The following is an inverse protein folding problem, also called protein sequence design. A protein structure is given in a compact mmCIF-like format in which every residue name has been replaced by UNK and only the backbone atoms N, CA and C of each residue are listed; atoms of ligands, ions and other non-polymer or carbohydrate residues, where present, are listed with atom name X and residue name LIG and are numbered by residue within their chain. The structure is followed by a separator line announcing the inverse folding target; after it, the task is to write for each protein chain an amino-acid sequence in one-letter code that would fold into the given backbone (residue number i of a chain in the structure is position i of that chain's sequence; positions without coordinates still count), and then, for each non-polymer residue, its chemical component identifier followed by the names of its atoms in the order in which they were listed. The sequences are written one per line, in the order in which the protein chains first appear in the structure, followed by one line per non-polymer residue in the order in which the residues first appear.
data_IF_443499382596
#
_entry.id   IF_443499382596
#
_cell.length_a   1.000
_cell.length_b   1.000
_cell.length_c   1.000
_cell.angle_alpha   90.00
_cell.angle_beta   90.00
_cell.angle_gamma   90.00
#
_symmetry.space_group_name_H-M   'P 1'
#
loop_
_entity.id
_entity.type
_entity.pdbx_description
1 polymer ?
#
# COMPACT_ATOMS: atom_id res chain seq x y z
N UNK A 1 -6.95 -12.03 -29.95
CA UNK A 1 -7.49 -12.42 -28.85
C UNK A 1 -7.71 -10.96 -28.34
N UNK A 2 -8.49 -10.64 -27.36
CA UNK A 2 -9.16 -9.29 -26.56
C UNK A 2 -8.06 -9.42 -25.60
N UNK A 3 -6.94 -7.84 -25.57
CA UNK A 3 -6.00 -7.69 -25.13
C UNK A 3 -6.71 -7.09 -23.82
N UNK A 4 -7.17 -7.68 -23.09
CA UNK A 4 -7.77 -7.05 -21.60
C UNK A 4 -7.57 -6.94 -20.37
N UNK A 5 -7.33 -5.94 -19.34
CA UNK A 5 -7.38 -6.09 -18.43
C UNK A 5 -8.59 -5.99 -17.57
N UNK A 6 -8.66 -6.65 -16.29
CA UNK A 6 -9.36 -6.38 -15.19
C UNK A 6 -8.98 -5.60 -14.07
N UNK A 7 -9.14 -4.72 -13.32
CA UNK A 7 -8.56 -4.19 -12.48
C UNK A 7 -9.83 -3.77 -11.00
N UNK A 8 -9.47 -5.05 -10.29
CA UNK A 8 -10.56 -5.22 -8.98
C UNK A 8 -10.05 -4.14 -8.07
N UNK A 9 -10.87 -2.79 -7.91
CA UNK A 9 -10.80 -1.73 -6.71
C UNK A 9 -10.50 -0.45 -7.53
N UNK A 10 -11.99 0.39 -7.68
CA UNK A 10 -11.73 1.26 -7.85
C UNK A 10 -11.54 2.91 -7.10
N UNK A 11 -10.55 2.71 -6.39
CA UNK A 11 -10.00 3.79 -5.64
C UNK A 11 -9.04 4.74 -6.49
N UNK A 12 -8.78 5.92 -5.34
CA UNK A 12 -7.69 6.20 -6.57
C UNK A 12 -6.33 5.36 -6.94
N UNK A 13 -6.22 4.53 -6.34
CA UNK A 13 -5.14 3.56 -7.30
C UNK A 13 -5.28 2.85 -7.92
N UNK A 14 -6.42 1.95 -7.87
CA UNK A 14 -7.16 1.62 -9.02
C UNK A 14 -7.12 1.94 -10.92
N UNK A 15 -7.84 3.45 -10.20
CA UNK A 15 -7.86 4.41 -11.13
C UNK A 15 -7.02 5.12 -12.10
N UNK A 16 -5.90 5.33 -11.00
CA UNK A 16 -4.71 5.68 -11.42
C UNK A 16 -3.62 4.81 -12.31
N UNK A 17 -3.77 3.35 -11.97
CA UNK A 17 -3.55 2.13 -12.51
C UNK A 17 -4.25 1.93 -13.77
N UNK A 18 -5.60 1.71 -14.08
CA UNK A 18 -6.22 2.39 -15.03
C UNK A 18 -6.41 2.69 -16.14
N UNK A 19 -5.76 4.55 -16.18
CA UNK A 19 -5.16 5.40 -16.91
C UNK A 19 -3.90 5.11 -17.04
N UNK A 20 -3.22 5.38 -16.36
CA UNK A 20 -1.65 4.78 -16.63
C UNK A 20 -1.33 3.62 -18.00
N UNK A 21 -2.14 2.65 -17.46
CA UNK A 21 -2.17 0.83 -18.48
C UNK A 21 -3.17 1.07 -19.81
N UNK A 22 -4.22 2.35 -20.02
CA UNK A 22 -5.10 2.92 -21.08
C UNK A 22 -4.44 2.47 -22.33
N UNK A 23 -3.20 2.88 -22.60
CA UNK A 23 -2.87 2.84 -23.96
C UNK A 23 -1.78 1.13 -24.03
N UNK A 24 -2.03 0.07 -23.13
CA UNK A 24 -1.61 -1.06 -23.46
C UNK A 24 -2.52 -1.66 -23.53
N UNK A 25 -3.72 -1.63 -23.59
CA UNK A 25 -4.85 -2.41 -23.98
C UNK A 25 -6.17 -2.10 -24.62
N UNK A 26 -6.74 -2.82 -25.31
CA UNK A 26 -7.55 -2.97 -25.86
C UNK A 26 -9.22 -2.38 -25.11
N UNK A 27 -9.42 -2.88 -24.05
CA UNK A 27 -10.17 -2.98 -22.87
C UNK A 27 -9.39 -2.82 -21.66
N UNK A 28 -9.80 -1.81 -20.92
CA UNK A 28 -9.72 -2.00 -18.80
C UNK A 28 -11.06 -2.18 -18.54
N UNK A 29 -11.39 -3.38 -17.88
CA UNK A 29 -12.42 -3.10 -17.13
C UNK A 29 -12.28 -3.11 -15.44
N UNK A 30 -12.39 -1.62 -14.79
CA UNK A 30 -12.42 -1.47 -13.41
C UNK A 30 -13.27 -1.48 -12.83
N UNK A 31 -13.52 -2.46 -11.96
CA UNK A 31 -14.48 -2.92 -11.09
C UNK A 31 -14.28 -2.23 -9.23
N UNK A 32 -15.77 -1.50 -9.61
CA UNK A 32 -15.95 -0.74 -8.28
C UNK A 32 -16.74 -1.73 -7.57
N UNK A 33 -16.90 -1.76 -5.95
CA UNK A 33 -17.43 -2.30 -5.50
C UNK A 33 -19.01 -2.82 -4.79
N UNK A 34 -19.64 -1.58 -5.42
CA UNK A 34 -21.07 -1.98 -5.80
C UNK A 34 -21.84 -0.67 -7.44
N UNK A 35 -23.17 -0.91 -7.06
CA UNK A 35 -23.82 0.33 -8.01
C UNK A 35 -23.02 1.50 -7.65
N UNK A 36 -23.73 2.28 -6.33
CA UNK A 36 -23.53 3.31 -6.04
C UNK A 36 -21.86 3.70 -6.26
N UNK A 37 -20.84 3.01 -5.70
CA UNK A 37 -19.94 3.34 -6.07
C UNK A 37 -19.44 3.49 -7.83
N UNK A 38 -20.07 2.69 -8.39
CA UNK A 38 -19.70 2.50 -10.05
C UNK A 38 -19.86 3.66 -10.16
N UNK A 39 -21.77 4.61 -9.99
CA UNK A 39 -21.99 5.83 -10.51
C UNK A 39 -21.55 7.26 -9.91
N UNK A 40 -20.50 6.88 -8.50
CA UNK A 40 -20.04 8.35 -8.22
C UNK A 40 -19.03 8.64 -8.78
N UNK A 41 -18.10 7.74 -9.76
CA UNK A 41 -17.06 7.71 -10.33
C UNK A 41 -17.02 8.48 -11.57
N UNK A 42 -18.46 8.54 -12.25
CA UNK A 42 -18.61 9.14 -13.60
C UNK A 42 -17.39 8.86 -14.19
N UNK A 43 -17.02 10.30 -15.40
CA UNK A 43 -15.70 9.91 -15.83
C UNK A 43 -14.74 10.30 -15.77
N UNK A 44 -14.63 10.14 -14.15
CA UNK A 44 -13.43 10.74 -13.58
C UNK A 44 -13.18 10.17 -11.84
N UNK A 45 -12.07 9.95 -11.53
CA UNK A 45 -12.30 9.97 -9.91
C UNK A 45 -11.67 11.32 -8.87
N UNK A 46 -12.42 11.29 -7.99
CA UNK A 46 -12.76 12.79 -7.51
C UNK A 46 -11.37 13.33 -6.99
N UNK A 47 -10.54 12.00 -6.90
CA UNK A 47 -8.71 12.76 -6.44
C UNK A 47 -7.88 12.44 -7.25
N UNK A 48 -8.55 12.72 -8.81
CA UNK A 48 -7.34 12.72 -9.81
C UNK A 48 -7.91 13.67 -10.32
N UNK A 49 -6.48 13.96 -11.93
CA UNK A 49 -6.56 14.95 -12.67
C UNK A 49 -7.11 14.79 -13.90
N UNK A 50 -6.95 13.62 -14.17
CA UNK A 50 -7.38 13.09 -15.47
C UNK A 50 -8.63 12.61 -15.47
N UNK A 51 -9.48 12.64 -16.59
CA UNK A 51 -10.55 11.74 -16.97
C UNK A 51 -10.42 10.25 -17.38
N UNK A 52 -11.24 9.33 -17.33
CA UNK A 52 -11.10 8.12 -17.85
C UNK A 52 -11.10 7.78 -19.43
N UNK A 53 -9.98 7.01 -19.95
CA UNK A 53 -9.67 6.87 -21.27
C UNK A 53 -11.18 6.11 -21.83
N UNK A 54 -11.54 6.06 -23.20
CA UNK A 54 -12.68 5.44 -23.67
C UNK A 54 -12.86 4.37 -23.55
N UNK A 55 -11.75 3.14 -23.41
CA UNK A 55 -11.54 2.26 -23.13
C UNK A 55 -11.68 1.16 -21.62
N UNK A 56 -11.83 2.70 -21.18
CA UNK A 56 -11.67 2.04 -19.35
C UNK A 56 -13.42 2.06 -19.19
N UNK A 57 -13.54 0.68 -19.09
CA UNK A 57 -15.22 0.35 -18.62
C UNK A 57 -15.29 -0.07 -17.46
N UNK A 58 -16.20 1.07 -16.51
CA UNK A 58 -16.33 0.59 -15.11
C UNK A 58 -18.16 0.50 -14.58
N UNK A 59 -17.84 -1.13 -13.83
CA UNK A 59 -18.55 -1.91 -13.17
C UNK A 59 -18.69 -2.43 -12.22
N UNK A 60 -19.41 -3.05 -11.54
CA UNK A 60 -19.50 -4.27 -10.33
C UNK A 60 -19.33 -5.72 -10.72
N UNK A 61 -19.58 -6.27 -11.79
CA UNK A 61 -19.44 -7.73 -11.57
C UNK A 61 -18.22 -8.03 -11.94
N UNK A 62 -17.83 -9.12 -11.33
CA UNK A 62 -16.74 -9.78 -11.80
C UNK A 62 -16.83 -10.48 -12.88
N UNK A 63 -17.82 -10.84 -13.46
CA UNK A 63 -17.95 -11.55 -14.60
C UNK A 63 -17.41 -11.10 -16.23
N UNK A 64 -16.78 -9.72 -15.90
CA UNK A 64 -15.84 -9.24 -16.79
C UNK A 64 -14.57 -9.95 -17.04
N UNK A 65 -14.54 -10.85 -15.59
CA UNK A 65 -12.86 -11.40 -15.97
C UNK A 65 -12.73 -12.35 -16.92
N UNK A 66 -13.53 -13.03 -17.19
CA UNK A 66 -14.27 -14.55 -18.37
C UNK A 66 -13.27 -13.81 -19.44
N UNK A 67 -13.70 -12.39 -19.74
CA UNK A 67 -12.76 -11.25 -21.01
C UNK A 67 -12.00 -10.62 -21.27
N UNK A 68 -11.26 -11.57 -19.71
CA UNK A 68 -9.60 -10.61 -19.19
C UNK A 68 -8.32 -11.68 -19.62
N UNK A 69 -7.48 -11.18 -20.10
CA UNK A 69 -6.29 -11.42 -20.21
C UNK A 69 -5.67 -11.75 -18.54
N UNK A 70 -5.61 -10.77 -17.81
CA UNK A 70 -5.11 -10.93 -16.23
C UNK A 70 -6.04 -10.10 -15.23
N UNK A 71 -5.65 -10.11 -14.36
CA UNK A 71 -6.59 -9.56 -13.04
C UNK A 71 -5.41 -8.89 -12.03
N UNK A 72 -6.02 -7.73 -11.70
CA UNK A 72 -5.23 -6.83 -10.98
C UNK A 72 -6.16 -6.19 -9.33
N UNK A 73 -5.56 -7.03 -8.57
CA UNK A 73 -6.72 -6.38 -7.21
C UNK A 73 -6.17 -5.27 -7.08
N UNK A 74 -6.61 -4.51 -6.72
CA UNK A 74 -6.84 -2.96 -6.59
C UNK A 74 -7.45 -2.77 -5.14
N UNK A 75 -7.58 -3.58 -3.77
CA UNK A 75 -8.57 -3.39 -3.10
C UNK A 75 -7.94 -2.88 -1.93
N UNK A 76 -8.73 -2.73 -1.17
CA UNK A 76 -8.00 -2.11 0.62
C UNK A 76 -8.09 -3.82 0.85
N UNK A 77 -6.67 -4.75 1.86
CA UNK A 77 -6.47 -5.40 2.96
C UNK A 77 -7.88 -5.98 3.51
N UNK A 78 -8.53 -5.77 3.92
CA UNK A 78 -10.26 -5.88 4.41
C UNK A 78 -10.94 -6.20 3.67
N UNK A 79 -10.52 -6.57 2.46
CA UNK A 79 -11.59 -6.64 1.43
C UNK A 79 -10.79 -8.22 0.46
N UNK A 80 -9.38 -8.33 0.76
CA UNK A 80 -8.80 -8.96 -0.27
C UNK A 80 -9.01 -10.49 -0.37
N UNK A 81 -9.44 -11.04 1.20
CA UNK A 81 -10.05 -12.41 1.03
C UNK A 81 -11.41 -12.51 0.71
N UNK A 82 -12.44 -12.18 0.86
CA UNK A 82 -13.32 -11.96 0.26
C UNK A 82 -13.86 -11.72 -1.49
N UNK A 83 -12.69 -10.99 -2.12
CA UNK A 83 -12.28 -10.84 -3.38
C UNK A 83 -11.87 -12.11 -3.82
N UNK A 84 -10.76 -12.62 -3.03
CA UNK A 84 -10.74 -13.67 -3.77
C UNK A 84 -11.23 -14.88 -4.06
N UNK A 85 -12.36 -15.09 -2.63
CA UNK A 85 -13.45 -16.36 -2.41
C UNK A 85 -14.70 -15.94 -3.80
N UNK A 86 -14.85 -14.69 -3.72
CA UNK A 86 -15.62 -14.21 -5.35
C UNK A 86 -14.63 -14.54 -6.88
N UNK A 87 -14.03 -14.53 -6.46
CA UNK A 87 -13.18 -14.81 -7.93
C UNK A 87 -13.01 -16.01 -8.29
N UNK A 88 -12.32 -17.00 -7.91
CA UNK A 88 -11.72 -17.96 -8.46
C UNK A 88 -12.38 -18.80 -8.73
N UNK A 89 -13.44 -18.90 -9.17
CA UNK A 89 -14.04 -19.76 -10.09
C UNK A 89 -14.21 -19.22 -11.70
N UNK A 90 -13.64 -17.52 -11.90
CA UNK A 90 -13.55 -16.97 -12.79
C UNK A 90 -12.39 -16.67 -13.34
N UNK A 91 -10.96 -17.55 -12.71
CA UNK A 91 -9.99 -16.80 -12.98
C UNK A 91 -9.63 -17.93 -14.11
N UNK A 92 -9.55 -19.06 -14.35
CA UNK A 92 -9.34 -20.12 -15.46
C UNK A 92 -7.74 -19.98 -15.63
N UNK A 93 -6.91 -19.82 -14.65
CA UNK A 93 -5.17 -19.90 -14.82
C UNK A 93 -5.37 -18.69 -15.25
N UNK A 94 -6.11 -17.09 -15.31
CA UNK A 94 -5.32 -16.03 -15.77
C UNK A 94 -4.17 -15.86 -14.37
N UNK A 95 -3.18 -14.91 -15.18
CA UNK A 95 -2.44 -14.18 -14.27
C UNK A 95 -3.13 -13.39 -13.26
N UNK A 96 -2.30 -13.62 -11.97
CA UNK A 96 -3.67 -12.18 -11.17
C UNK A 96 -1.80 -12.06 -10.52
N UNK A 97 -2.17 -10.44 -9.86
CA UNK A 97 -1.52 -9.75 -8.61
C UNK A 97 -2.33 -8.83 -8.16
N UNK A 98 -1.57 -8.28 -7.21
CA UNK A 98 -2.20 -7.20 -6.54
C UNK A 98 -1.73 -5.77 -6.19
N UNK A 99 -1.85 -5.18 -5.95
CA UNK A 99 -1.28 -3.51 -5.14
C UNK A 99 -1.59 -3.17 -3.89
N UNK A 100 -2.56 -4.29 -3.15
CA UNK A 100 -2.95 -3.95 -1.84
C UNK A 100 -1.77 -4.20 -1.14
N UNK A 101 -1.84 -2.93 -0.04
CA UNK A 101 -0.87 -3.42 0.90
C UNK A 101 -1.60 -2.93 2.37
N UNK A 102 -0.87 -3.77 3.09
CA UNK A 102 -1.08 -4.78 4.72
C UNK A 102 -1.03 -6.15 4.90
N UNK A 103 -1.71 -6.46 5.93
CA UNK A 103 -1.84 -7.52 6.84
C UNK A 103 -2.69 -7.95 6.78
N UNK A 104 -3.45 -9.47 6.28
CA UNK A 104 -5.08 -9.76 6.53
C UNK A 104 -5.69 -9.28 7.88
N UNK A 105 -6.53 -8.63 8.07
CA UNK A 105 -6.98 -8.10 9.13
C UNK A 105 -7.48 -9.27 10.30
N UNK A 106 -8.49 -10.11 9.52
CA UNK A 106 -8.43 -11.88 10.44
C UNK A 106 -7.45 -12.57 10.87
N UNK A 107 -6.38 -13.04 10.28
CA UNK A 107 -5.68 -13.59 10.37
C UNK A 107 -4.18 -13.24 10.72
N UNK A 108 -4.10 -11.93 10.52
CA UNK A 108 -2.67 -11.17 10.45
C UNK A 108 -1.32 -11.57 9.94
N UNK A 109 -1.73 -12.86 8.85
CA UNK A 109 -0.84 -12.96 8.21
C UNK A 109 -0.27 -11.96 6.63
N UNK A 110 0.48 -12.22 6.06
CA UNK A 110 0.73 -11.21 4.83
C UNK A 110 0.05 -11.98 3.41
N UNK A 111 -0.68 -11.36 2.73
CA UNK A 111 -1.43 -11.33 2.16
C UNK A 111 -1.50 -12.53 1.02
N UNK A 112 0.12 -12.87 1.03
CA UNK A 112 0.45 -13.99 0.12
C UNK A 112 0.34 -15.41 0.77
N UNK A 113 -0.20 -15.55 1.80
CA UNK A 113 -0.48 -16.51 2.65
C UNK A 113 -1.61 -16.45 2.45
N UNK A 114 -2.71 -15.42 3.11
CA UNK A 114 -3.96 -15.39 2.36
C UNK A 114 -4.41 -16.15 0.89
N UNK A 115 -3.71 -15.45 0.44
CA UNK A 115 -3.36 -15.78 -1.48
C UNK A 115 -3.31 -17.24 -1.61
N UNK A 116 -2.68 -17.81 -1.08
CA UNK A 116 -2.14 -18.99 -0.99
C UNK A 116 -3.10 -20.33 -0.88
N UNK A 117 -4.03 -19.24 0.15
CA UNK A 117 -5.11 -20.79 0.95
C UNK A 117 -6.31 -20.44 -0.04
N UNK A 118 -6.46 -19.51 -1.10
CA UNK A 118 -7.79 -19.40 -1.41
C UNK A 118 -7.70 -20.22 -3.10
N UNK A 119 -6.10 -19.65 -3.95
CA UNK A 119 -5.91 -20.08 -4.87
C UNK A 119 -3.91 -20.57 -5.43
N UNK A 120 -4.43 -21.96 -4.72
CA UNK A 120 -3.23 -22.42 -4.36
C UNK A 120 -2.85 -22.76 -5.96
N UNK A 121 -3.19 -22.65 -6.41
CA UNK A 121 -2.60 -23.26 -8.12
C UNK A 121 -2.45 -21.98 -8.94
N UNK A 122 -2.16 -20.58 -8.15
CA UNK A 122 -1.71 -19.63 -8.63
C UNK A 122 -0.05 -19.17 -7.98
N UNK A 123 0.28 -18.76 -8.92
CA UNK A 123 1.53 -17.73 -8.15
C UNK A 123 1.38 -16.48 -7.71
N UNK A 124 1.67 -16.21 -6.53
CA UNK A 124 1.52 -14.87 -5.50
C UNK A 124 2.15 -13.82 -6.36
N UNK A 125 1.99 -12.61 -6.51
CA UNK A 125 2.41 -11.46 -7.08
C UNK A 125 2.20 -10.32 -6.80
N UNK A 126 3.22 -9.63 -5.80
CA UNK A 126 2.44 -7.78 -5.12
C UNK A 126 3.62 -6.85 -6.45
N UNK A 127 2.92 -5.92 -6.02
CA UNK A 127 3.30 -4.51 -7.13
C UNK A 127 3.22 -3.82 -5.78
N UNK A 128 4.56 -3.05 -5.59
CA UNK A 128 4.04 -2.19 -4.69
C UNK A 128 5.46 -1.23 -5.36
N UNK A 129 5.16 0.08 -4.46
CA UNK A 129 6.83 1.20 -4.21
C UNK A 129 6.46 2.38 -4.02
N UNK A 130 7.22 3.60 -4.51
CA UNK A 130 7.05 4.98 -4.22
C UNK A 130 6.14 5.68 -5.43
N UNK A 131 4.80 5.58 -5.26
CA UNK A 131 4.29 5.93 -5.86
C UNK A 131 2.77 6.85 -5.36
N UNK A 132 2.28 8.07 -5.64
CA UNK A 132 1.74 8.95 -5.76
C UNK A 132 0.33 8.47 -6.97
N UNK A 133 -0.78 8.06 -6.71
CA UNK A 133 -1.77 7.86 -7.78
C UNK A 133 -1.82 9.19 -8.74
N UNK A 134 -1.89 10.46 -7.74
CA UNK A 134 -2.26 11.96 -8.49
C UNK A 134 -0.88 12.20 -9.62
N UNK A 135 0.60 11.39 -9.32
CA UNK A 135 2.00 12.02 -9.93
C UNK A 135 1.69 10.94 -11.27
N UNK A 136 1.25 9.64 -10.96
CA UNK A 136 0.79 8.84 -11.92
C UNK A 136 0.17 9.07 -13.10
N UNK A 137 -0.95 9.62 -12.73
CA UNK A 137 -2.09 10.22 -13.72
C UNK A 137 -1.66 11.53 -14.59
N UNK A 138 -0.63 12.43 -13.98
CA UNK A 138 0.36 13.55 -14.41
C UNK A 138 0.94 12.82 -15.22
N UNK A 139 1.67 11.64 -15.35
CA UNK A 139 3.05 11.13 -16.33
C UNK A 139 3.69 11.30 -15.73
N UNK A 140 4.05 11.78 -14.36
CA UNK A 140 5.52 12.05 -13.84
C UNK A 140 6.07 10.49 -13.60
N UNK A 141 7.16 10.19 -14.06
CA UNK A 141 8.07 9.74 -13.97
C UNK A 141 8.27 9.08 -12.90
N UNK A 142 7.85 7.68 -12.38
CA UNK A 142 8.05 7.09 -11.27
C UNK A 142 8.54 5.40 -11.47
N UNK A 143 8.65 4.83 -10.49
CA UNK A 143 9.49 3.60 -10.21
C UNK A 143 8.89 2.50 -9.36
N UNK A 144 8.18 1.27 -9.73
CA UNK A 144 7.85 0.60 -8.83
C UNK A 144 7.97 -1.19 -9.08
N UNK A 145 8.26 -1.60 -7.75
CA UNK A 145 8.49 -3.01 -7.68
C UNK A 145 7.91 -4.30 -7.53
N UNK A 146 7.99 -5.25 -8.76
CA UNK A 146 6.86 -6.33 -9.16
C UNK A 146 7.90 -7.54 -8.39
N UNK A 147 6.61 -8.10 -7.24
CA UNK A 147 7.58 -9.18 -6.65
C UNK A 147 6.55 -10.32 -6.60
N UNK A 148 7.26 -11.69 -7.15
CA UNK A 148 6.96 -13.05 -7.04
C UNK A 148 7.73 -14.10 -6.71
N UNK A 149 7.56 -15.09 -6.02
CA UNK A 149 9.21 -16.43 -6.28
C UNK A 149 9.00 -16.97 -7.80
N UNK A 150 7.77 -16.90 -8.59
CA UNK A 150 7.96 -17.61 -9.45
C UNK A 150 8.37 -16.23 -10.75
N UNK A 151 9.48 -16.87 -11.26
CA UNK A 151 10.56 -15.36 -12.38
C UNK A 151 9.42 -14.93 -12.99
N UNK A 152 8.60 -16.26 -14.01
CA UNK A 152 7.53 -16.26 -15.42
C UNK A 152 6.37 -14.78 -14.81
N UNK A 153 6.11 -15.20 -13.57
CA UNK A 153 5.23 -14.51 -13.36
C UNK A 153 5.32 -12.98 -12.71
N UNK A 154 7.08 -12.90 -12.28
CA UNK A 154 7.49 -11.53 -12.28
C UNK A 154 7.84 -10.73 -13.77
N UNK A 155 8.18 -11.62 -14.55
CA UNK A 155 8.24 -10.89 -16.02
C UNK A 155 7.10 -10.79 -16.29
N UNK A 156 6.13 -11.44 -16.38
CA UNK A 156 4.75 -10.99 -17.02
C UNK A 156 4.37 -9.84 -16.51
N UNK A 157 4.37 -9.60 -15.47
CA UNK A 157 3.61 -8.40 -15.01
C UNK A 157 4.37 -7.32 -14.84
N UNK A 158 5.25 -7.05 -14.90
CA UNK A 158 6.66 -6.43 -14.71
C UNK A 158 6.42 -6.01 -16.53
N UNK A 159 5.97 -6.44 -17.23
CA UNK A 159 5.70 -6.16 -18.32
C UNK A 159 4.48 -5.43 -18.71
N UNK A 160 3.32 -6.03 -18.15
CA UNK A 160 2.38 -5.35 -17.83
C UNK A 160 2.33 -4.22 -17.18
N UNK A 161 3.14 -3.59 -16.29
CA UNK A 161 3.24 -2.27 -15.67
C UNK A 161 4.08 -1.15 -16.42
N UNK A 162 5.05 -2.06 -16.84
CA UNK A 162 6.06 -1.61 -17.32
C UNK A 162 5.31 -0.54 -18.23
N UNK A 163 5.75 1.07 -18.23
CA UNK A 163 5.19 2.26 -19.81
C UNK A 163 6.34 3.11 -19.68
N UNK A 164 6.02 3.88 -20.52
CA UNK A 164 7.39 4.97 -20.58
C UNK A 164 7.58 6.11 -19.21
N UNK A 165 6.63 6.02 -18.27
CA UNK A 165 6.51 6.92 -17.46
C UNK A 165 6.47 5.96 -16.29
N UNK A 166 6.51 4.79 -16.09
CA UNK A 166 6.38 4.20 -14.86
C UNK A 166 6.99 2.71 -15.29
N UNK A 167 8.57 2.45 -14.31
CA UNK A 167 9.36 1.64 -14.74
C UNK A 167 9.42 0.60 -13.50
N UNK A 168 8.88 -0.89 -14.13
CA UNK A 168 8.84 -1.70 -13.05
C UNK A 168 10.12 -2.68 -13.26
N UNK A 169 10.63 -2.60 -11.60
CA UNK A 169 11.69 -3.62 -10.82
C UNK A 169 11.39 -4.71 -10.99
N UNK A 170 12.07 -5.90 -10.59
CA UNK A 170 11.77 -7.18 -10.25
C UNK A 170 12.34 -7.96 -9.12
N UNK A 171 11.16 -8.58 -8.33
CA UNK A 171 12.35 -9.19 -7.07
C UNK A 171 11.72 -10.28 -6.53
N UNK A 172 12.51 -11.63 -6.00
CA UNK A 172 11.87 -12.97 -5.57
C UNK A 172 10.99 -12.76 -3.81
N UNK A 173 11.61 -11.47 -3.02
CA UNK A 173 11.45 -11.18 -1.73
C UNK A 173 9.97 -10.67 -1.98
N UNK A 174 9.12 -11.97 -2.22
CA UNK A 174 7.36 -11.02 -1.64
C UNK A 174 6.97 -10.98 -0.79
N UNK A 175 8.09 -11.26 0.55
CA UNK A 175 7.68 -10.87 1.73
C UNK A 175 7.67 -9.57 2.67
N UNK A 176 9.29 -8.95 1.75
CA UNK A 176 9.74 -7.54 2.42
C UNK A 176 9.02 -6.66 1.37
N UNK A 177 8.80 -6.72 0.20
CA UNK A 177 7.93 -6.40 -0.46
C UNK A 177 6.38 -5.89 0.35
N UNK A 178 5.86 -6.90 0.76
CA UNK A 178 4.68 -6.31 1.39
C UNK A 178 4.86 -6.09 2.84
N UNK A 179 5.83 -6.43 3.58
CA UNK A 179 6.23 -5.48 4.78
C UNK A 179 6.80 -3.78 4.48
N UNK A 180 7.39 -3.71 4.01
CA UNK A 180 7.37 -2.31 3.54
C UNK A 180 6.24 -1.62 3.39
N UNK A 181 5.62 -2.11 1.92
CA UNK A 181 4.54 -1.38 1.80
C UNK A 181 3.41 -0.74 2.97
N UNK A 182 3.81 -2.11 3.98
CA UNK A 182 2.29 -1.99 4.78
C UNK A 182 3.00 -1.42 6.46
N UNK A 183 4.44 -1.15 6.65
CA UNK A 183 4.45 -0.40 7.89
C UNK A 183 5.21 0.79 7.52
N UNK A 184 5.53 1.12 6.35
CA UNK A 184 5.62 2.75 5.76
C UNK A 184 4.12 3.54 6.24
N UNK A 185 3.56 3.14 6.20
CA UNK A 185 2.30 4.15 6.69
C UNK A 185 2.32 4.25 7.37
N UNK A 186 2.39 3.54 8.55
CA UNK A 186 2.43 3.75 10.11
C UNK A 186 3.55 4.82 10.45
N UNK A 187 4.64 4.65 9.49
CA UNK A 187 6.15 5.62 9.93
C UNK A 187 5.17 6.77 9.39
N UNK A 188 4.20 6.80 8.40
CA UNK A 188 4.70 8.40 7.76
C UNK A 188 3.67 8.88 8.78
N UNK A 189 2.90 7.94 9.87
CA UNK A 189 1.85 9.02 10.84
C UNK A 189 2.74 9.47 11.64
N UNK A 190 3.82 8.89 12.53
CA UNK A 190 5.28 9.45 13.42
C UNK A 190 5.76 10.42 12.19
N UNK A 191 6.14 10.51 11.47
CA UNK A 191 7.18 11.17 10.20
C UNK A 191 5.91 13.14 10.24
N UNK A 192 4.41 12.42 10.43
CA UNK A 192 3.59 13.59 10.37
C UNK A 192 3.21 14.23 11.99
N UNK A 193 3.46 13.60 12.68
CA UNK A 193 3.45 13.98 14.33
C UNK A 193 4.48 14.84 14.79
N UNK A 194 6.19 14.20 13.78
CA UNK A 194 7.21 15.15 14.02
C UNK A 194 6.96 16.57 13.46
N UNK A 195 6.15 16.21 11.88
CA UNK A 195 6.34 17.70 11.51
C UNK A 195 5.29 18.51 11.85
N UNK A 196 4.34 18.34 12.65
CA UNK A 196 3.33 18.92 12.88
C UNK A 196 3.69 19.80 14.50
N UNK A 197 4.19 19.23 15.29
CA UNK A 197 4.79 19.16 16.53
C UNK A 197 6.65 20.81 15.91
N UNK A 198 6.72 20.78 14.88
CA UNK A 198 7.24 21.79 14.08
C UNK A 198 9.31 21.55 14.38
N UNK A 199 9.18 20.10 14.18
CA UNK A 199 10.11 19.58 14.39
C UNK A 199 10.89 19.42 12.09
N UNK A 200 12.46 19.40 12.28
CA UNK A 200 13.19 20.18 11.46
C UNK A 200 13.49 18.98 10.54
N UNK A 201 14.18 18.81 9.44
CA UNK A 201 14.62 17.98 8.75
C UNK A 201 15.71 16.88 9.01
N UNK A 202 16.46 17.33 10.47
CA UNK A 202 17.10 16.43 10.99
C UNK A 202 16.61 15.18 11.38
N UNK A 203 15.46 15.68 12.19
CA UNK A 203 14.29 14.95 13.04
C UNK A 203 13.45 14.14 11.80
N UNK A 204 13.01 15.11 10.88
CA UNK A 204 12.97 13.98 9.73
C UNK A 204 13.59 12.40 9.49
N UNK A 205 14.91 12.92 8.93
CA UNK A 205 15.88 12.08 8.38
C UNK A 205 16.09 10.79 9.63
N UNK A 206 16.60 11.67 10.98
CA UNK A 206 16.80 10.30 11.99
C UNK A 206 15.32 9.56 12.02
N UNK A 207 14.03 9.71 11.81
CA UNK A 207 12.58 9.07 12.16
C UNK A 207 12.66 8.09 10.49
N UNK A 208 12.71 8.56 9.73
CA UNK A 208 12.77 7.45 8.33
C UNK A 208 14.29 6.65 8.65
N UNK A 209 15.24 6.94 9.02
CA UNK A 209 16.30 5.76 9.23
C UNK A 209 15.99 4.84 10.46
N UNK A 210 15.86 5.31 11.43
CA UNK A 210 15.04 4.52 12.58
C UNK A 210 13.78 3.59 12.25
N UNK A 211 12.74 4.20 11.64
CA UNK A 211 11.85 3.77 11.19
C UNK A 211 12.26 2.57 10.19
N UNK A 212 12.80 2.50 8.98
CA UNK A 212 13.71 1.76 8.27
C UNK A 212 14.51 0.59 8.95
N UNK A 213 14.70 1.09 10.36
CA UNK A 213 15.09 -0.81 11.01
C UNK A 213 14.38 -1.19 11.73
N UNK A 214 13.35 -0.59 11.86
CA UNK A 214 12.20 -1.12 12.90
C UNK A 214 11.60 -1.96 12.04
N UNK A 215 10.72 -1.80 10.15
CA UNK A 215 10.46 -2.45 9.17
C UNK A 215 11.10 -3.54 8.81
N UNK A 216 12.74 -3.21 8.85
CA UNK A 216 13.40 -4.27 8.30
C UNK A 216 13.97 -5.35 9.73
N UNK A 217 13.56 -4.99 10.74
CA UNK A 217 13.70 -6.48 11.39
C UNK A 217 12.39 -7.10 12.02
N UNK A 218 11.13 -6.58 11.38
CA UNK A 218 9.98 -6.89 11.20
C UNK A 218 9.77 -8.19 10.42
N UNK A 219 10.40 -7.18 8.71
CA UNK A 219 10.29 -8.25 7.72
C UNK A 219 11.93 -8.94 7.94
N UNK A 220 12.29 -9.37 8.17
CA UNK A 220 13.75 -10.29 8.45
C UNK A 220 13.24 -11.28 9.94
N UNK A 221 12.24 -10.99 10.71
CA UNK A 221 11.68 -12.02 10.99
C UNK A 221 10.57 -12.61 10.71
N UNK A 222 9.63 -11.99 9.91
CA UNK A 222 8.78 -12.69 8.87
C UNK A 222 9.61 -13.33 7.77
N UNK A 223 11.02 -13.53 7.37
CA UNK A 223 11.32 -14.42 6.52
C UNK A 223 11.92 -13.43 4.94
N UNK A 224 11.87 -12.42 5.31
CA UNK A 224 12.26 -11.44 4.07
C UNK A 224 13.66 -11.10 3.75
N UNK A 225 14.37 -10.73 2.52
CA UNK A 225 15.81 -10.33 2.74
C UNK A 225 15.89 -9.03 3.25
N UNK A 226 16.85 -8.57 4.14
CA UNK A 226 17.26 -7.66 5.05
C UNK A 226 17.66 -6.17 3.49
N UNK A 227 18.06 -7.06 2.63
CA UNK A 227 18.61 -6.47 1.32
C UNK A 227 17.44 -5.61 0.44
N UNK A 228 16.07 -6.18 0.57
CA UNK A 228 15.18 -5.57 0.18
C UNK A 228 14.44 -4.19 0.32
N UNK A 229 14.71 -3.95 2.15
CA UNK A 229 14.36 -2.56 2.42
C UNK A 229 15.04 -1.43 2.00
N UNK A 230 16.66 -2.12 1.67
CA UNK A 230 17.24 -0.68 0.87
C UNK A 230 16.59 -0.20 -0.54
N UNK A 231 15.40 -0.93 -1.11
CA UNK A 231 15.29 -1.07 -2.23
C UNK A 231 13.83 0.39 -2.55
N UNK A 232 13.34 0.10 -3.41
CA UNK A 232 11.95 1.30 -3.83
C UNK A 232 10.93 0.61 -3.04
N UNK A 233 10.18 -0.62 -2.11
CA UNK A 233 9.53 -0.88 -1.88
C UNK A 233 9.66 -1.04 -0.35
N UNK A 234 10.74 -0.56 0.16
CA UNK A 234 11.34 -0.09 1.12
C UNK A 234 11.41 1.23 1.52
N UNK A 235 12.88 1.64 1.59
CA UNK A 235 13.15 2.82 1.65
C UNK A 235 12.79 3.90 0.70
N UNK A 236 12.84 3.55 -0.60
CA UNK A 236 12.10 4.41 -1.42
C UNK A 236 10.44 4.54 -1.52
N UNK A 237 9.82 3.88 -0.47
CA UNK A 237 8.42 4.12 -0.38
C UNK A 237 8.12 4.52 0.45
N UNK A 238 8.92 4.40 1.82
CA UNK A 238 9.23 5.09 3.54
C UNK A 238 9.42 6.62 3.14
N UNK A 239 10.53 7.06 2.35
CA UNK A 239 10.93 8.09 2.25
C UNK A 239 9.72 9.10 1.46
N UNK A 240 9.42 8.24 0.13
CA UNK A 240 8.07 9.50 -0.29
C UNK A 240 6.66 9.49 0.56
N UNK A 241 6.50 8.19 1.14
CA UNK A 241 5.31 8.89 2.22
C UNK A 241 5.44 9.42 3.64
N UNK A 242 6.92 9.51 3.96
CA UNK A 242 7.66 10.19 5.31
C UNK A 242 7.27 12.23 4.97
N UNK A 243 7.51 12.25 3.28
CA UNK A 243 8.33 13.43 3.25
C UNK A 243 7.29 14.33 2.47
N UNK A 244 6.45 13.85 2.41
CA UNK A 244 5.23 14.93 1.49
C UNK A 244 3.90 14.57 1.62
N UNK A 245 2.86 15.85 1.71
CA UNK A 245 1.82 15.95 2.19
C UNK A 245 0.68 15.33 1.44
N UNK A 246 1.05 14.58 0.14
CA UNK A 246 0.24 14.30 -0.78
C UNK A 246 0.11 12.91 0.15
N UNK A 247 0.68 12.40 0.87
CA UNK A 247 0.19 11.04 2.29
C UNK A 247 -0.56 11.47 3.34
N UNK A 248 -1.59 10.70 2.73
CA UNK A 248 -2.74 10.70 3.98
C UNK A 248 -2.50 10.40 5.29
N UNK A 249 -1.84 9.46 4.76
CA UNK A 249 -0.60 9.00 6.96
C UNK A 249 -0.13 9.93 7.21
N UNK A 250 0.55 10.82 6.59
CA UNK A 250 1.36 12.00 7.18
C UNK A 250 0.45 13.01 7.57
N UNK A 251 -0.02 13.39 6.84
CA UNK A 251 -1.54 14.79 7.29
C UNK A 251 -2.24 14.07 8.05
N UNK A 252 -2.75 12.97 8.41
CA UNK A 252 -3.43 12.17 9.52
C UNK A 252 -2.05 12.72 11.01
N UNK A 253 -0.70 12.26 11.19
CA UNK A 253 0.10 12.60 12.12
C UNK A 253 0.08 14.13 12.41
N UNK A 254 0.44 15.09 11.34
CA UNK A 254 -0.07 16.43 11.49
C UNK A 254 -1.10 16.88 12.16
N UNK A 255 -2.38 16.09 12.00
CA UNK A 255 -3.54 16.66 12.72
C UNK A 255 -3.74 16.04 14.02
N UNK A 256 -3.40 14.83 14.81
CA UNK A 256 -2.70 14.80 15.95
C UNK A 256 -1.73 15.44 16.64
N UNK A 257 -0.86 16.18 16.07
CA UNK A 257 0.24 16.55 16.76
C UNK A 257 -0.54 18.22 16.79
N UNK A 258 -1.57 18.43 16.94
CA UNK A 258 -2.35 19.64 17.41
C UNK A 258 -3.34 19.13 18.56
N UNK A 259 -3.05 17.71 18.83
CA UNK A 259 -3.96 17.26 20.79
C UNK A 259 -5.15 17.33 20.14
N UNK A 260 -5.53 16.71 19.55
CA UNK A 260 -7.01 17.12 18.41
C UNK A 260 -7.52 14.84 18.88
N UNK A 261 -8.59 14.66 19.22
CA UNK A 261 -9.27 13.21 18.99
C UNK A 261 -8.83 12.60 17.88
N UNK A 262 -8.20 11.22 17.74
CA UNK A 262 -8.05 10.39 16.61
C UNK A 262 -9.74 10.18 15.85
N UNK A 263 -10.31 10.57 16.19
CA UNK A 263 -11.70 10.64 15.29
C UNK A 263 -11.81 12.00 14.41
N UNK A 264 -11.36 13.25 15.65
CA UNK A 264 -11.70 14.37 14.87
C UNK A 264 -10.77 14.48 13.63
N UNK A 265 -9.39 14.02 14.22
CA UNK A 265 -7.98 13.85 13.41
C UNK A 265 -8.42 12.86 11.60
N UNK A 266 -9.03 11.96 12.18
CA UNK A 266 -9.99 11.55 10.96
C UNK A 266 -11.03 12.22 9.85
N UNK A 267 -12.29 12.76 10.77
CA UNK A 267 -12.85 13.69 10.05
C UNK A 267 -12.07 14.71 9.19
N UNK A 268 -11.22 15.32 9.49
CA UNK A 268 -10.28 16.29 9.15
C UNK A 268 -9.47 15.58 7.60
N UNK A 269 -9.02 14.45 7.83
CA UNK A 269 -8.75 13.85 6.57
C UNK A 269 -9.90 13.79 5.63
N UNK A 270 -11.13 13.26 5.92
CA UNK A 270 -11.77 13.02 4.70
C UNK A 270 -11.72 11.48 4.34
N UNK A 271 -10.56 11.11 4.42
CA UNK A 271 -10.50 9.67 3.77
C UNK A 271 -9.70 8.81 4.30
N UNK A 272 -9.17 7.58 3.81
CA UNK A 272 -9.03 6.06 4.50
C UNK A 272 -8.05 6.59 4.73
N UNK A 273 -7.69 6.20 5.78
CA UNK A 273 -5.99 6.31 6.56
C UNK A 273 -5.34 5.20 6.76
N UNK A 274 -4.76 4.56 5.94
CA UNK A 274 -4.79 3.36 5.39
C UNK A 274 -3.55 3.01 7.03
N UNK A 275 -2.51 3.59 7.00
CA UNK A 275 -1.70 3.37 8.38
C UNK A 275 -2.14 3.27 9.76
N UNK A 276 -3.39 4.12 10.05
CA UNK A 276 -4.59 3.84 11.17
C UNK A 276 -4.81 2.36 11.15
N UNK A 277 -5.57 2.10 10.10
CA UNK A 277 -6.44 1.00 10.08
C UNK A 277 -5.26 -0.14 10.10
N UNK A 278 -4.02 -0.03 9.80
CA UNK A 278 -2.67 -0.97 9.87
C UNK A 278 -1.93 -1.42 10.86
N UNK A 279 -1.94 -0.27 11.93
CA UNK A 279 -1.30 0.00 12.81
C UNK A 279 -1.06 -1.10 14.20
N UNK A 280 -3.09 -1.08 14.84
CA UNK A 280 -3.10 -2.39 15.61
C UNK A 280 -2.53 -3.64 15.12
N UNK A 281 -2.51 -4.33 14.25
CA UNK A 281 -2.27 -5.23 13.38
C UNK A 281 -0.76 -5.54 12.90
N UNK A 282 0.13 -4.12 12.95
CA UNK A 282 1.33 -4.76 12.79
C UNK A 282 1.93 -4.88 13.76
N UNK A 283 1.23 -4.11 15.00
CA UNK A 283 1.85 -3.91 16.60
C UNK A 283 1.62 -5.33 17.45
N UNK A 284 0.69 -6.27 16.57
CA UNK A 284 0.26 -7.24 16.95
C UNK A 284 1.12 -8.66 16.47
N UNK A 285 1.50 -8.12 15.13
CA UNK A 285 2.67 -9.34 14.42
C UNK A 285 3.59 -8.76 14.45
N UNK A 286 4.18 -7.65 15.50
CA UNK A 286 5.54 -7.59 15.68
C UNK A 286 5.77 -8.34 17.30
N UNK A 287 4.88 -8.00 17.83
CA UNK A 287 4.79 -8.34 19.68
C UNK A 287 4.49 -10.22 19.36
N UNK A 288 4.06 -10.78 18.34
CA UNK A 288 3.93 -12.50 18.10
C UNK A 288 5.37 -12.87 17.61
N UNK A 289 5.90 -11.94 17.15
CA UNK A 289 7.43 -12.14 16.42
C UNK A 289 8.29 -11.44 17.47
N UNK A 290 8.12 -11.35 19.12
CA UNK A 290 9.06 -10.52 19.89
C UNK A 290 9.91 -9.35 19.14
N UNK A 291 9.61 -8.43 18.20
CA UNK A 291 10.13 -7.78 17.75
C UNK A 291 9.71 -6.07 17.92
N UNK A 292 10.75 -5.43 18.78
CA UNK A 292 10.69 -3.64 18.93
C UNK A 292 10.48 -3.38 18.05
N UNK A 293 9.43 -2.13 18.28
CA UNK A 293 9.03 -1.20 17.11
C UNK A 293 8.60 -0.21 17.78
N UNK A 294 9.15 0.88 18.66
CA UNK A 294 9.17 1.59 19.53
C UNK A 294 8.29 3.14 18.61
N UNK A 295 8.73 3.39 17.62
CA UNK A 295 8.09 4.26 16.73
C UNK A 295 6.81 3.94 16.47
N UNK A 296 6.47 2.55 15.80
CA UNK A 296 4.94 2.26 15.94
C UNK A 296 4.49 2.00 17.04
N UNK A 297 4.81 1.69 18.31
CA UNK A 297 4.33 1.66 19.10
C UNK A 297 3.80 3.12 20.11
N UNK A 298 4.63 4.05 19.80
CA UNK A 298 4.18 5.64 20.20
C UNK A 298 3.20 6.18 19.45
N UNK A 299 3.14 5.71 17.99
CA UNK A 299 1.99 5.97 17.37
C UNK A 299 0.83 5.01 17.54
N UNK A 300 0.74 3.78 18.08
CA UNK A 300 -0.17 3.42 18.97
C UNK A 300 -0.74 3.73 20.00
N UNK A 301 -0.01 4.40 20.72
CA UNK A 301 -0.32 4.80 22.24
C UNK A 301 -0.67 6.67 21.81
N UNK A 302 -0.67 7.39 21.16
CA UNK A 302 -0.87 8.78 20.62
C UNK A 302 -2.25 8.37 19.98
N UNK A 303 -2.49 7.39 19.14
CA UNK A 303 -3.76 7.26 18.47
C UNK A 303 -4.81 6.73 19.42
N UNK A 304 -4.59 6.16 20.21
CA UNK A 304 -5.36 5.40 21.65
C UNK A 304 -5.34 6.30 22.95
N UNK A 305 -4.94 7.76 22.68
CA UNK A 305 -5.19 8.67 23.62
C UNK A 305 -4.54 8.56 25.03
N UNK A 306 -3.63 7.22 24.79
CA UNK A 306 -2.85 7.01 25.97
C UNK A 306 -1.50 7.61 26.31
N UNK A 307 -1.07 8.52 25.45
CA UNK A 307 -0.19 9.40 25.77
C UNK A 307 -0.26 10.61 24.61
N UNK A 308 0.22 11.84 25.08
CA UNK A 308 0.50 13.35 24.05
C UNK A 308 1.54 12.78 22.93
N UNK A 309 1.20 13.50 21.57
CA UNK A 309 2.54 13.39 20.79
C UNK A 309 3.56 14.25 21.24
N UNK A 310 3.43 15.32 22.31
CA UNK A 310 5.07 15.75 22.75
C UNK A 310 5.71 14.76 24.06
N UNK A 311 4.81 13.75 24.61
CA UNK A 311 5.38 12.89 25.25
C UNK A 311 5.80 12.03 24.46
N UNK A 312 5.44 11.25 23.69
CA UNK A 312 5.58 10.21 23.03
C UNK A 312 6.90 10.72 22.11
N UNK A 313 7.39 11.38 21.66
CA UNK A 313 8.80 12.29 21.17
C UNK A 313 9.46 12.34 21.99
N UNK A 314 9.42 12.47 23.45
CA UNK A 314 10.20 12.45 24.24
C UNK A 314 10.78 11.13 24.98
N UNK A 315 9.71 10.36 25.05
CA UNK A 315 9.85 9.05 25.30
C UNK A 315 10.95 8.31 24.23
N UNK A 316 10.83 8.99 23.06
CA UNK A 316 11.62 7.94 21.95
C UNK A 316 12.93 8.47 22.36
N UNK A 317 13.22 10.05 22.49
CA UNK A 317 14.92 10.43 22.50
C UNK A 317 15.39 10.12 24.05
N UNK A 318 14.73 9.99 25.22
CA UNK A 318 14.84 8.84 26.33
C UNK A 318 15.72 7.67 26.17
N UNK A 319 14.95 7.03 25.15
CA UNK A 319 15.67 5.53 25.14
C UNK A 319 17.37 5.25 24.67
N UNK A 320 18.20 4.96 25.42
CA UNK A 320 19.62 4.40 25.45
C UNK A 320 19.87 4.34 23.90
N UNK A 321 21.24 5.18 23.59
CA UNK A 321 21.35 4.68 21.92
C UNK A 321 22.01 3.33 22.10
N UNK A 322 21.53 2.85 21.01
CA UNK A 322 22.32 1.42 20.36
C UNK A 322 23.13 1.72 19.31
N UNK A 323 24.14 0.48 19.76
CA UNK A 323 25.18 0.61 18.31
C UNK A 323 24.12 0.61 16.90
N UNK A 324 25.08 1.42 15.87
CA UNK A 324 23.89 1.52 14.21
C UNK A 324 24.37 0.07 13.77
#
# INVERSE_FOLDING_TARGET
MNNSLTIIGAGAWGSALAIALSNKFDKIFLVAKDKANTASLGTQHSALSRSYSQNIFIGHSYEVINNSKAVLIATPSSSFSSVLKSIKNDLNGKPIAWVTKGFDPETGNLLHETFNQYLPEHHPCVISGPTFAAEIVEEKPAAIVVASKDKKTRAYWSDIIQTEKLRAYTNSDIVGVQVGGSVKNVLAIAAGIASGLGFGANTQAALITRGLAEMTRLGVALGADKVTFQGLSGLGDLVLTCSDDLSRNRRFGKELASNISTDDALKNINATVEGFKALKLVMKVARNNQIEMPICEQVLLVTEGKTTPKEAVTELLLRKPSQE
#
